data_IF_146784642737
#
_entry.id   IF_146784642737
#
_cell.length_a   1.000
_cell.length_b   1.000
_cell.length_c   1.000
_cell.angle_alpha   90.00
_cell.angle_beta   90.00
_cell.angle_gamma   90.00
#
_symmetry.space_group_name_H-M   'P 1'
#
loop_
_entity.id
_entity.type
_entity.pdbx_description
1 polymer ?
#
# COMPACT_ATOMS: atom_id res chain seq x y z
N UNK A 1 24.77 -48.57 44.39
CA UNK A 1 26.16 -49.38 44.61
C UNK A 1 26.95 -47.67 44.09
N UNK A 2 27.74 -47.01 44.82
CA UNK A 2 28.42 -46.40 44.85
C UNK A 2 28.92 -44.97 43.86
N UNK A 3 29.35 -43.70 44.05
CA UNK A 3 29.96 -42.75 45.20
C UNK A 3 29.83 -41.47 44.79
N UNK A 4 30.00 -40.92 45.95
CA UNK A 4 30.01 -39.29 45.68
C UNK A 4 31.82 -38.69 45.63
N UNK A 5 32.12 -38.28 45.08
CA UNK A 5 33.50 -37.17 44.94
C UNK A 5 33.02 -35.40 44.71
N UNK A 6 32.65 -34.45 45.67
CA UNK A 6 33.36 -33.33 45.30
C UNK A 6 34.76 -33.19 45.38
N UNK A 7 35.22 -31.90 44.51
CA UNK A 7 36.26 -31.37 45.30
C UNK A 7 36.23 -29.88 44.65
N UNK A 8 36.52 -29.21 45.40
CA UNK A 8 37.17 -27.19 45.02
C UNK A 8 37.62 -26.60 43.75
N UNK A 9 36.12 -25.70 44.43
CA UNK A 9 36.99 -24.06 44.12
C UNK A 9 37.49 -23.65 43.85
N UNK A 10 37.34 -22.42 42.45
CA UNK A 10 37.67 -21.90 41.97
C UNK A 10 37.61 -20.24 41.48
N UNK A 11 38.16 -19.44 42.66
CA UNK A 11 37.45 -18.27 43.08
C UNK A 11 38.11 -17.43 41.53
N UNK A 12 37.39 -16.59 40.61
CA UNK A 12 37.52 -16.01 39.90
C UNK A 12 36.77 -14.77 40.38
N UNK A 13 37.26 -14.04 40.37
CA UNK A 13 36.93 -12.33 40.12
C UNK A 13 36.59 -11.98 38.62
N UNK A 14 35.70 -12.00 38.51
CA UNK A 14 35.42 -11.05 37.46
C UNK A 14 34.53 -9.30 37.90
N UNK A 15 35.52 -8.57 37.89
CA UNK A 15 34.46 -7.51 38.41
C UNK A 15 33.89 -7.12 37.01
N UNK A 16 32.24 -6.48 37.42
CA UNK A 16 31.88 -5.14 36.94
C UNK A 16 32.26 -4.87 35.41
N UNK A 17 30.78 -4.52 34.44
CA UNK A 17 30.54 -3.33 34.02
C UNK A 17 29.12 -4.16 32.95
N UNK A 18 28.11 -4.67 34.07
CA UNK A 18 27.04 -4.47 33.19
C UNK A 18 27.10 -2.63 32.81
N UNK A 19 27.01 -2.53 32.08
CA UNK A 19 26.55 -1.05 31.35
C UNK A 19 25.50 -1.09 31.32
N UNK A 20 24.66 -0.06 32.58
CA UNK A 20 23.09 0.43 32.43
C UNK A 20 22.39 0.73 31.51
N UNK A 21 21.52 -0.41 30.84
CA UNK A 21 20.50 0.18 30.08
C UNK A 21 19.27 1.04 31.33
N UNK A 22 19.99 2.53 30.80
CA UNK A 22 19.35 3.54 31.59
C UNK A 22 18.63 3.99 31.01
N UNK A 23 16.69 3.40 31.06
CA UNK A 23 15.93 4.55 30.81
C UNK A 23 16.14 5.56 31.81
N UNK A 24 16.92 6.89 31.31
CA UNK A 24 17.14 8.03 32.11
C UNK A 24 15.71 8.20 32.51
N UNK A 25 15.78 8.09 33.87
CA UNK A 25 14.78 8.46 35.19
C UNK A 25 14.37 9.87 34.55
N UNK A 26 13.16 10.18 34.27
CA UNK A 26 12.65 11.68 33.99
C UNK A 26 13.28 12.60 35.03
N UNK A 27 14.18 13.36 34.71
CA UNK A 27 14.31 14.00 36.08
C UNK A 27 12.98 15.38 37.13
N UNK A 28 13.51 15.71 37.92
CA UNK A 28 12.58 16.51 38.60
C UNK A 28 12.45 18.22 37.87
N UNK A 29 13.75 18.01 37.09
CA UNK A 29 13.43 19.75 36.40
C UNK A 29 12.86 19.44 35.53
N UNK A 30 13.10 18.15 33.86
CA UNK A 30 12.60 18.03 33.00
C UNK A 30 11.11 17.85 33.34
N UNK A 31 10.47 17.56 34.00
CA UNK A 31 9.04 17.40 34.65
C UNK A 31 8.24 18.85 34.56
N UNK A 32 8.80 19.51 35.59
CA UNK A 32 8.55 20.54 35.64
C UNK A 32 8.67 21.72 34.76
N UNK A 33 9.51 21.57 34.29
CA UNK A 33 10.15 22.42 32.81
C UNK A 33 8.59 21.84 31.55
N UNK A 34 8.80 21.03 31.22
CA UNK A 34 7.63 20.04 30.30
C UNK A 34 6.29 20.53 30.86
N UNK A 35 6.24 20.44 32.05
CA UNK A 35 4.18 20.58 32.47
C UNK A 35 4.27 22.02 32.48
N UNK A 36 4.83 22.92 32.74
CA UNK A 36 5.10 24.58 32.56
C UNK A 36 4.93 24.77 31.61
N UNK A 37 6.00 24.44 30.52
CA UNK A 37 5.46 24.46 28.38
C UNK A 37 4.48 24.55 28.12
N UNK A 38 3.77 23.07 28.92
CA UNK A 38 2.71 22.87 28.05
C UNK A 38 1.39 23.95 28.70
N UNK A 39 1.73 24.08 29.78
CA UNK A 39 0.81 25.25 30.39
C UNK A 39 1.22 27.05 29.87
N UNK A 40 1.95 26.55 28.98
CA UNK A 40 2.31 28.50 28.65
C UNK A 40 2.71 29.19 29.83
N UNK A 41 3.12 29.12 31.23
CA UNK A 41 3.64 29.48 31.96
C UNK A 41 5.02 30.34 32.23
N UNK A 42 5.04 31.34 31.44
CA UNK A 42 6.63 31.80 31.34
C UNK A 42 7.32 32.16 32.30
N UNK A 43 6.64 32.97 32.83
CA UNK A 43 6.85 33.02 34.89
C UNK A 43 7.60 31.87 35.31
N UNK A 44 6.95 30.86 35.45
CA UNK A 44 7.73 29.52 35.65
C UNK A 44 8.62 28.65 34.81
N UNK A 45 8.63 29.32 34.02
CA UNK A 45 9.88 28.37 32.93
C UNK A 45 11.12 29.11 33.62
N UNK A 46 10.75 30.34 33.43
CA UNK A 46 12.12 31.50 33.14
C UNK A 46 13.00 31.37 34.64
N UNK A 47 11.71 31.04 35.95
CA UNK A 47 12.73 30.52 37.47
C UNK A 47 13.15 28.99 37.32
N UNK A 48 12.69 28.19 36.80
CA UNK A 48 13.24 27.05 36.70
C UNK A 48 14.26 27.13 35.86
N UNK A 49 14.48 27.46 34.58
CA UNK A 49 15.93 27.70 34.04
C UNK A 49 16.82 28.14 34.90
N UNK A 50 16.14 29.45 35.38
CA UNK A 50 17.53 30.07 36.12
C UNK A 50 17.78 29.49 37.40
N UNK A 51 17.31 28.74 38.30
CA UNK A 51 17.03 27.50 39.20
C UNK A 51 19.07 26.39 38.73
N UNK A 52 18.39 25.78 37.86
CA UNK A 52 18.82 24.43 37.04
C UNK A 52 19.68 24.95 36.11
N UNK A 53 20.34 25.92 36.15
CA UNK A 53 21.38 26.85 35.21
C UNK A 53 22.79 25.07 34.68
N UNK A 54 23.23 24.85 35.71
CA UNK A 54 24.32 23.62 35.54
C UNK A 54 23.65 22.06 34.95
N UNK A 55 22.18 21.81 34.99
CA UNK A 55 21.70 20.59 34.87
C UNK A 55 21.22 20.84 33.00
N UNK A 56 20.85 22.26 32.49
CA UNK A 56 20.39 22.09 31.22
C UNK A 56 20.99 21.46 30.08
N UNK A 57 22.29 22.06 29.86
CA UNK A 57 22.96 21.18 28.98
C UNK A 57 22.82 19.93 28.95
N UNK A 58 23.16 18.53 30.38
CA UNK A 58 22.93 17.49 29.91
C UNK A 58 21.50 17.07 29.98
N UNK A 59 20.45 18.07 29.99
CA UNK A 59 18.84 17.66 29.87
C UNK A 59 18.51 17.93 28.34
N UNK A 60 18.95 18.45 27.80
CA UNK A 60 18.93 19.13 26.34
C UNK A 60 19.77 17.73 25.58
N UNK A 61 20.79 17.71 26.31
CA UNK A 61 21.38 16.09 25.29
C UNK A 61 20.68 14.98 25.77
N UNK A 62 19.89 14.92 26.57
CA UNK A 62 19.08 13.36 27.29
C UNK A 62 17.95 13.88 26.45
N UNK A 63 17.50 14.55 25.87
CA UNK A 63 16.16 14.70 25.24
C UNK A 63 16.49 14.73 23.56
N UNK A 64 17.86 15.25 23.32
CA UNK A 64 18.19 14.80 21.71
C UNK A 64 18.52 13.43 21.48
N UNK A 65 19.52 12.68 22.31
CA UNK A 65 18.67 11.31 22.22
C UNK A 65 17.84 10.01 22.42
N UNK A 66 16.94 10.78 23.39
CA UNK A 66 16.02 10.09 23.20
C UNK A 66 14.88 10.24 22.13
N UNK A 67 14.93 11.74 21.59
CA UNK A 67 13.81 11.85 20.38
C UNK A 67 14.59 11.37 18.95
N UNK A 68 15.89 10.96 18.91
CA UNK A 68 16.96 10.40 17.98
C UNK A 68 16.91 8.60 18.08
N UNK A 69 16.12 8.02 19.40
CA UNK A 69 16.34 6.68 19.32
C UNK A 69 15.27 6.57 18.10
N UNK A 70 15.46 5.06 17.57
CA UNK A 70 14.65 4.60 16.28
C UNK A 70 13.22 4.08 16.89
N UNK A 71 12.70 4.42 18.03
CA UNK A 71 11.45 4.16 18.58
C UNK A 71 10.19 4.85 18.18
N UNK A 72 10.86 6.15 18.52
CA UNK A 72 10.20 7.89 18.33
C UNK A 72 9.92 7.46 16.75
N UNK A 73 8.37 7.87 16.57
CA UNK A 73 7.78 8.66 15.12
C UNK A 73 8.54 9.81 14.88
N UNK A 74 8.04 10.34 13.97
CA UNK A 74 8.32 11.56 13.55
C UNK A 74 7.87 12.76 14.25
N UNK A 75 6.22 13.16 15.06
CA UNK A 75 5.50 13.90 15.89
C UNK A 75 6.64 13.46 17.03
N UNK A 76 6.49 12.27 17.58
CA UNK A 76 7.22 12.64 18.47
C UNK A 76 8.46 12.89 18.83
N UNK A 77 9.54 12.48 17.76
CA UNK A 77 10.59 13.15 17.60
C UNK A 77 10.80 14.42 17.64
N UNK A 78 10.01 15.14 16.85
CA UNK A 78 9.80 16.78 16.76
C UNK A 78 9.41 17.28 17.94
N UNK A 79 8.45 16.55 18.87
CA UNK A 79 7.65 17.09 19.88
C UNK A 79 9.19 17.17 21.34
N UNK A 80 9.84 16.06 21.05
CA UNK A 80 10.86 16.20 22.19
C UNK A 80 11.91 17.22 21.50
N UNK A 81 12.33 17.40 20.29
CA UNK A 81 13.13 18.30 19.95
C UNK A 81 13.00 19.63 20.02
N UNK A 82 11.62 20.44 20.17
CA UNK A 82 10.78 21.01 20.18
C UNK A 82 11.07 21.21 22.12
N UNK A 83 10.82 20.69 22.92
CA UNK A 83 10.90 20.77 24.29
C UNK A 83 12.74 21.17 24.24
N UNK A 84 13.58 20.06 23.61
CA UNK A 84 14.70 20.84 23.56
C UNK A 84 15.21 22.01 23.41
N UNK A 85 15.00 22.79 22.37
CA UNK A 85 14.99 23.89 21.37
C UNK A 85 14.52 24.84 22.66
N UNK A 86 13.57 24.77 23.36
CA UNK A 86 12.94 25.61 23.87
C UNK A 86 14.13 25.89 25.47
N UNK A 87 14.11 24.70 25.85
CA UNK A 87 15.15 24.37 27.00
C UNK A 87 16.35 25.23 26.76
N UNK A 88 17.20 25.13 25.85
CA UNK A 88 18.38 25.70 25.42
C UNK A 88 17.82 27.09 24.66
N UNK A 89 17.13 27.48 24.15
CA UNK A 89 17.01 29.04 24.16
C UNK A 89 16.57 29.77 24.85
N UNK A 90 15.62 29.07 25.80
CA UNK A 90 15.76 29.70 27.03
C UNK A 90 17.02 29.78 28.28
N UNK A 91 17.90 28.84 27.97
CA UNK A 91 19.53 28.99 28.62
C UNK A 91 20.03 29.96 28.26
N UNK A 92 20.11 30.50 27.00
CA UNK A 92 20.87 31.04 26.28
C UNK A 92 20.29 32.62 26.99
N UNK A 93 19.19 32.62 26.82
CA UNK A 93 18.52 34.17 27.07
C UNK A 93 18.66 34.56 28.60
N UNK A 94 17.87 33.17 29.34
CA UNK A 94 18.08 33.93 31.15
C UNK A 94 19.46 33.42 31.69
N UNK A 95 20.58 33.02 31.26
CA UNK A 95 21.50 32.26 32.17
C UNK A 95 22.99 32.62 31.19
N UNK A 96 22.62 33.18 29.70
CA UNK A 96 23.42 33.21 28.82
C UNK A 96 24.41 32.31 28.54
N UNK A 97 23.52 30.88 28.40
CA UNK A 97 23.79 29.93 28.17
C UNK A 97 25.07 29.47 26.84
N UNK A 98 25.40 28.80 26.40
CA UNK A 98 26.03 28.55 25.05
C UNK A 98 25.47 28.66 24.29
N UNK A 99 25.36 28.85 22.65
CA UNK A 99 24.47 28.98 21.58
C UNK A 99 25.02 27.80 20.79
N UNK A 100 25.70 26.99 20.93
CA UNK A 100 25.92 25.82 20.36
C UNK A 100 25.00 24.73 20.12
N UNK A 101 24.81 24.47 21.76
CA UNK A 101 23.60 23.85 21.83
C UNK A 101 22.20 23.70 21.35
N UNK A 102 22.13 25.18 21.67
CA UNK A 102 20.98 26.01 20.49
C UNK A 102 20.66 25.47 19.02
N UNK A 103 21.86 25.85 18.52
CA UNK A 103 22.06 25.22 17.31
C UNK A 103 22.09 23.99 16.38
N UNK A 104 22.69 23.01 17.69
CA UNK A 104 22.76 21.50 17.56
C UNK A 104 21.04 21.00 17.38
N UNK A 105 20.38 21.84 18.39
CA UNK A 105 18.83 20.91 18.07
C UNK A 105 18.37 21.83 17.21
N UNK A 106 18.55 22.83 16.55
CA UNK A 106 17.84 23.54 15.66
C UNK A 106 18.25 23.23 14.02
N UNK A 107 19.62 22.69 14.13
CA UNK A 107 20.17 21.54 12.95
C UNK A 107 19.60 20.45 12.89
N UNK A 108 19.20 19.81 13.91
CA UNK A 108 18.69 18.33 14.29
C UNK A 108 17.26 18.08 13.64
N UNK A 109 16.33 19.73 14.22
CA UNK A 109 14.90 19.77 13.63
C UNK A 109 14.81 20.47 12.35
N UNK A 110 15.90 21.12 11.49
CA UNK A 110 15.78 21.38 10.53
C UNK A 110 16.24 20.16 9.13
N UNK A 111 17.03 18.88 10.05
CA UNK A 111 16.98 17.79 9.60
C UNK A 111 15.78 16.66 9.21
N UNK A 112 15.57 16.90 10.03
CA UNK A 112 14.55 15.57 10.80
C UNK A 112 12.98 16.61 9.78
N UNK A 113 12.58 17.88 9.50
CA UNK A 113 11.70 18.51 8.70
C UNK A 113 11.95 18.01 7.37
N UNK A 114 13.08 18.32 7.17
CA UNK A 114 13.72 17.71 5.68
C UNK A 114 13.37 16.55 5.26
N UNK A 115 13.78 15.74 5.92
CA UNK A 115 13.69 13.99 5.89
C UNK A 115 12.25 13.52 5.62
N UNK A 116 11.25 14.41 6.65
CA UNK A 116 9.58 14.19 6.63
C UNK A 116 9.17 15.28 5.29
N UNK A 117 9.69 16.51 5.08
CA UNK A 117 9.38 17.11 3.76
C UNK A 117 9.26 15.37 2.34
N UNK A 118 11.07 15.15 2.50
CA UNK A 118 10.90 14.18 1.30
C UNK A 118 10.23 12.97 0.94
N UNK A 119 9.75 12.24 2.68
CA UNK A 119 9.41 10.75 2.89
C UNK A 119 7.50 11.08 2.18
N UNK A 120 7.23 12.60 2.64
CA UNK A 120 5.77 13.12 1.96
C UNK A 120 5.57 13.16 0.66
N UNK A 121 6.68 14.03 0.17
CA UNK A 121 6.83 14.41 -1.54
C UNK A 121 7.10 13.08 -1.99
N UNK A 122 7.54 12.15 -1.99
CA UNK A 122 7.72 10.74 -2.35
C UNK A 122 6.52 9.65 -2.46
N UNK A 123 5.89 9.91 -1.08
CA UNK A 123 4.59 9.32 -0.70
C UNK A 123 3.49 10.09 -1.54
N UNK A 124 2.95 10.86 -2.07
CA UNK A 124 2.56 11.95 -2.87
C UNK A 124 2.70 11.64 -4.16
N UNK A 125 4.07 11.34 -4.63
CA UNK A 125 4.49 10.66 -5.85
C UNK A 125 3.84 9.17 -6.27
N UNK A 126 3.61 8.35 -4.69
CA UNK A 126 3.39 7.11 -5.09
C UNK A 126 1.90 7.27 -5.04
N UNK A 127 1.19 7.97 -3.82
CA UNK A 127 0.15 8.12 -4.70
C UNK A 127 -1.02 8.32 -6.26
N UNK A 128 0.08 9.28 -6.86
CA UNK A 128 -0.49 9.81 -7.87
C UNK A 128 -0.42 8.37 -9.01
N UNK A 129 0.76 7.48 -8.85
CA UNK A 129 0.67 6.28 -9.64
C UNK A 129 -0.22 5.50 -9.01
N UNK A 130 -0.67 5.43 -8.17
CA UNK A 130 -1.29 4.43 -7.42
C UNK A 130 -2.55 4.86 -7.56
N UNK A 131 -3.43 6.01 -7.96
CA UNK A 131 -4.63 6.18 -8.18
C UNK A 131 -5.17 5.80 -9.61
N UNK A 132 -4.10 4.95 -10.37
CA UNK A 132 -4.63 4.25 -11.61
C UNK A 132 -5.27 3.08 -10.66
N UNK A 133 -6.43 2.24 -11.02
CA UNK A 133 -6.80 0.91 -10.35
C UNK A 133 -5.91 0.02 -10.95
N UNK A 134 -5.34 -0.63 -9.79
CA UNK A 134 -4.29 -1.63 -9.71
C UNK A 134 -2.80 -1.11 -10.38
N UNK A 135 -2.62 0.17 -10.32
CA UNK A 135 -1.20 0.45 -10.52
C UNK A 135 -0.27 0.58 -8.94
N UNK A 136 0.61 0.43 -8.99
CA UNK A 136 1.75 0.02 -7.57
C UNK A 136 2.81 0.53 -8.03
N UNK A 137 3.84 0.83 -7.07
CA UNK A 137 5.19 1.67 -6.94
C UNK A 137 6.06 -0.06 -6.20
N UNK A 138 6.83 -0.64 -6.79
CA UNK A 138 7.47 -1.30 -5.91
C UNK A 138 9.39 -1.14 -5.56
N UNK A 139 9.21 -0.46 -4.38
CA UNK A 139 10.20 -0.29 -3.74
C UNK A 139 10.77 -0.59 -2.71
N UNK A 140 10.17 -2.40 -2.39
CA UNK A 140 10.56 -3.31 -1.48
C UNK A 140 12.14 -3.30 -0.99
N UNK A 141 12.94 -3.29 -2.07
CA UNK A 141 14.38 -3.28 -2.72
C UNK A 141 14.91 -1.93 -2.89
N UNK A 142 14.36 -1.06 -2.05
CA UNK A 142 15.26 0.25 -3.19
C UNK A 142 16.48 0.62 -2.74
N UNK A 143 17.10 -0.26 -1.49
CA UNK A 143 18.50 0.31 -1.53
C UNK A 143 19.30 -0.14 -2.56
N UNK A 144 19.10 -1.85 -2.72
CA UNK A 144 19.48 -2.76 -3.78
C UNK A 144 19.37 -1.72 -5.54
N UNK A 145 18.25 -1.27 -5.82
CA UNK A 145 18.04 -0.70 -6.87
C UNK A 145 18.93 0.94 -7.17
N UNK A 146 19.03 1.59 -5.56
CA UNK A 146 19.57 2.80 -6.12
C UNK A 146 21.09 2.36 -5.96
N UNK A 147 21.52 1.40 -5.39
CA UNK A 147 22.92 0.89 -5.92
C UNK A 147 23.34 0.68 -6.81
N UNK A 148 22.77 0.14 -8.14
CA UNK A 148 22.78 -0.11 -9.02
C UNK A 148 22.31 1.49 -10.33
N UNK A 149 21.67 2.26 -9.94
CA UNK A 149 21.33 3.57 -10.67
C UNK A 149 20.04 3.67 -10.84
N UNK A 150 19.23 2.54 -10.10
CA UNK A 150 17.59 1.95 -10.93
C UNK A 150 16.80 2.27 -9.86
N UNK A 151 15.61 3.33 -10.36
CA UNK A 151 14.47 3.71 -9.59
C UNK A 151 13.48 2.55 -9.29
N UNK A 152 12.72 2.91 -8.52
CA UNK A 152 11.80 1.98 -7.72
C UNK A 152 10.79 1.21 -8.95
N UNK A 153 10.11 0.63 -9.49
CA UNK A 153 9.34 0.05 -10.26
C UNK A 153 8.06 0.55 -10.40
N UNK A 154 7.44 0.60 -11.47
CA UNK A 154 5.94 1.14 -11.49
C UNK A 154 5.25 -0.29 -11.94
N UNK A 155 4.37 -1.09 -11.91
CA UNK A 155 3.96 -2.48 -12.12
C UNK A 155 2.68 -1.42 -12.80
N UNK A 156 1.94 -1.24 -13.76
CA UNK A 156 0.64 -1.12 -14.59
C UNK A 156 -0.20 -2.38 -14.99
N UNK A 157 -0.95 -2.28 -13.86
CA UNK A 157 -2.26 -3.41 -14.28
C UNK A 157 -2.94 -3.43 -15.42
N UNK A 158 -3.46 -1.96 -15.75
CA UNK A 158 -4.24 -1.67 -16.99
C UNK A 158 -3.51 -2.23 -18.07
N UNK A 159 -1.94 -1.46 -18.66
CA UNK A 159 -1.61 -2.25 -19.64
C UNK A 159 -1.36 -3.96 -19.30
N UNK A 160 -1.12 -4.75 -18.84
CA UNK A 160 -1.32 -5.97 -18.08
C UNK A 160 -2.57 -6.63 -18.58
N UNK A 161 -3.52 -5.87 -17.88
CA UNK A 161 -4.90 -6.42 -18.30
C UNK A 161 -5.63 -6.53 -20.00
N UNK A 162 -5.01 -5.30 -20.22
CA UNK A 162 -5.72 -5.10 -22.06
C UNK A 162 -5.27 -6.57 -22.81
N UNK A 163 -3.90 -6.99 -22.35
CA UNK A 163 -3.35 -8.32 -22.81
C UNK A 163 -3.41 -9.62 -22.45
N UNK A 164 -3.99 -9.64 -20.65
CA UNK A 164 -3.91 -11.08 -19.84
C UNK A 164 -5.19 -10.37 -19.39
N UNK A 165 -5.81 -11.61 -18.86
CA UNK A 165 -7.67 -12.03 -17.89
C UNK A 165 -6.77 -11.95 -16.55
N UNK A 166 -6.81 -11.58 -15.37
CA UNK A 166 -6.33 -11.73 -13.91
C UNK A 166 -5.64 -13.23 -13.63
N UNK A 167 -6.55 -14.22 -13.87
CA UNK A 167 -6.29 -15.37 -13.98
C UNK A 167 -4.99 -16.57 -14.45
N UNK A 168 -4.71 -15.83 -15.60
CA UNK A 168 -2.96 -15.69 -16.38
C UNK A 168 -2.50 -15.43 -14.74
N UNK A 169 -2.29 -14.32 -14.55
CA UNK A 169 -1.37 -14.05 -13.07
C UNK A 169 -1.67 -14.96 -11.67
N UNK A 170 -2.55 -14.79 -11.43
CA UNK A 170 -2.99 -15.11 -10.63
C UNK A 170 -3.99 -16.05 -10.17
N UNK A 171 -3.67 -16.77 -9.22
CA UNK A 171 -2.37 -16.94 -8.50
C UNK A 171 -1.37 -17.88 -8.72
N UNK A 172 -1.33 -18.09 -9.97
CA UNK A 172 -0.20 -19.22 -10.15
C UNK A 172 0.86 -18.41 -10.51
N UNK A 173 1.24 -17.37 -10.58
CA UNK A 173 2.51 -16.33 -11.04
C UNK A 173 2.85 -15.57 -9.41
N UNK A 174 1.78 -14.82 -9.41
CA UNK A 174 1.41 -13.49 -8.21
C UNK A 174 0.43 -13.68 -7.18
N UNK A 175 0.92 -13.79 -5.93
CA UNK A 175 0.11 -14.03 -4.77
C UNK A 175 -0.77 -12.52 -5.06
N UNK A 176 -2.34 -12.52 -4.58
CA UNK A 176 -3.31 -11.25 -4.52
C UNK A 176 -2.71 -10.66 -3.05
N UNK A 177 -1.28 -9.72 -2.65
CA UNK A 177 -1.48 -9.04 -1.77
C UNK A 177 0.23 -8.66 -1.77
N UNK A 178 0.43 -7.23 -2.21
CA UNK A 178 1.30 -6.47 -1.95
C UNK A 178 2.73 -7.20 -1.15
N UNK A 179 3.30 -6.91 -1.84
CA UNK A 179 4.98 -7.24 -1.12
C UNK A 179 4.79 -8.86 -0.75
N UNK A 180 3.74 -9.80 -1.26
CA UNK A 180 3.88 -10.91 -0.70
C UNK A 180 4.75 -11.85 -1.51
N UNK A 181 4.60 -11.63 -2.70
CA UNK A 181 5.98 -12.38 -3.61
C UNK A 181 7.24 -11.60 -3.73
N UNK A 182 8.41 -12.62 -3.07
CA UNK A 182 9.64 -12.08 -3.06
C UNK A 182 10.31 -11.87 -4.41
N UNK A 183 10.29 -10.73 -5.15
CA UNK A 183 10.81 -10.39 -6.66
C UNK A 183 11.76 -10.04 -6.37
N UNK A 184 13.14 -10.77 -7.43
CA UNK A 184 14.50 -9.82 -7.44
C UNK A 184 14.57 -10.29 -8.70
N UNK A 185 15.77 -9.89 -9.11
CA UNK A 185 16.45 -10.15 -10.08
C UNK A 185 16.79 -11.22 -10.86
N UNK A 186 17.37 -12.11 -9.63
CA UNK A 186 17.86 -13.41 -9.61
C UNK A 186 16.78 -14.27 -9.94
N UNK A 187 15.49 -14.44 -9.52
CA UNK A 187 13.99 -15.36 -10.04
C UNK A 187 13.65 -14.33 -11.28
N UNK A 188 13.67 -13.28 -11.70
CA UNK A 188 13.43 -12.75 -13.33
C UNK A 188 14.37 -14.07 -13.96
N UNK A 189 15.35 -13.33 -13.96
CA UNK A 189 16.50 -14.52 -14.69
C UNK A 189 16.18 -16.10 -15.05
N UNK A 190 15.82 -16.70 -13.51
CA UNK A 190 15.10 -18.08 -13.46
C UNK A 190 14.34 -18.32 -14.38
N UNK A 191 13.34 -17.06 -14.91
CA UNK A 191 12.08 -17.35 -15.38
C UNK A 191 11.12 -17.15 -15.05
N UNK A 192 11.04 -16.86 -13.69
CA UNK A 192 9.45 -16.98 -12.61
C UNK A 192 9.45 -15.19 -12.54
N UNK A 193 8.22 -15.56 -12.06
CA UNK A 193 7.18 -14.08 -11.78
C UNK A 193 7.77 -13.12 -12.95
N UNK A 194 7.91 -11.93 -13.24
CA UNK A 194 8.30 -11.33 -14.21
C UNK A 194 8.62 -12.02 -15.46
N UNK A 195 9.44 -12.73 -15.01
CA UNK A 195 10.48 -13.49 -15.93
C UNK A 195 9.68 -14.83 -16.96
N UNK A 196 8.54 -15.08 -16.29
CA UNK A 196 7.91 -15.94 -16.81
C UNK A 196 7.42 -15.19 -18.28
N UNK A 197 7.00 -14.36 -18.68
CA UNK A 197 6.80 -13.52 -19.80
C UNK A 197 7.59 -12.52 -20.26
N UNK A 198 8.64 -11.75 -19.60
CA UNK A 198 9.50 -10.77 -19.70
C UNK A 198 11.10 -11.62 -20.13
N UNK A 199 10.78 -12.56 -21.05
CA UNK A 199 11.71 -13.71 -21.70
C UNK A 199 12.12 -13.30 -23.08
N UNK A 200 12.33 -12.88 -23.71
CA UNK A 200 12.50 -12.16 -24.78
C UNK A 200 11.60 -12.84 -25.75
N UNK A 201 10.63 -13.66 -25.66
CA UNK A 201 9.41 -14.39 -26.11
C UNK A 201 7.97 -13.99 -26.31
N UNK A 202 7.79 -13.92 -25.27
CA UNK A 202 6.49 -13.68 -24.75
C UNK A 202 6.40 -11.98 -24.79
N UNK A 203 7.02 -11.18 -24.21
CA UNK A 203 7.48 -9.84 -24.35
C UNK A 203 8.76 -9.72 -24.20
N UNK A 204 9.01 -8.00 -23.90
CA UNK A 204 10.68 -8.40 -23.90
C UNK A 204 11.34 -8.98 -23.01
N UNK A 205 12.88 -8.89 -22.77
CA UNK A 205 13.56 -9.56 -21.73
C UNK A 205 13.78 -8.68 -20.99
N UNK A 206 13.25 -9.03 -19.75
CA UNK A 206 14.00 -8.51 -18.19
C UNK A 206 15.44 -8.50 -17.79
N UNK A 207 15.69 -9.47 -18.24
CA UNK A 207 17.33 -9.44 -18.47
C UNK A 207 18.33 -9.01 -19.18
N UNK A 208 17.84 -8.10 -20.09
CA UNK A 208 18.53 -7.09 -21.02
C UNK A 208 18.48 -5.86 -20.58
N UNK A 209 20.15 -5.27 -20.34
CA UNK A 209 20.00 -4.15 -19.75
C UNK A 209 19.43 -2.79 -20.33
N UNK A 210 19.61 -3.01 -21.97
CA UNK A 210 18.50 -1.83 -22.68
C UNK A 210 17.12 -1.44 -21.83
N UNK A 211 16.86 -2.89 -21.57
CA UNK A 211 15.44 -2.98 -21.07
C UNK A 211 15.12 -2.42 -19.64
N UNK A 212 16.18 -2.38 -18.46
CA UNK A 212 16.08 -1.83 -17.29
C UNK A 212 15.36 -0.76 -17.33
N UNK A 213 15.34 0.27 -18.21
CA UNK A 213 14.79 1.93 -18.13
C UNK A 213 13.24 1.37 -18.43
N UNK A 214 12.44 0.20 -18.53
CA UNK A 214 11.38 0.35 -19.01
C UNK A 214 10.77 -0.09 -17.90
N UNK A 215 10.73 -0.72 -16.70
CA UNK A 215 10.93 -0.83 -15.66
C UNK A 215 10.62 -0.40 -14.35
N UNK A 216 12.16 0.49 -14.23
CA UNK A 216 12.56 1.11 -13.20
C UNK A 216 12.54 2.51 -13.82
N UNK A 217 11.42 3.29 -13.68
CA UNK A 217 10.92 4.79 -14.32
C UNK A 217 10.40 5.39 -13.13
N UNK A 218 9.94 4.76 -11.58
CA UNK A 218 9.25 5.48 -10.65
C UNK A 218 9.98 7.10 -10.21
N UNK A 219 9.51 8.13 -10.76
CA UNK A 219 9.87 9.18 -10.79
C UNK A 219 10.85 9.99 -11.81
N UNK A 220 10.92 9.12 -13.09
CA UNK A 220 10.91 9.53 -14.32
C UNK A 220 9.94 10.15 -15.63
N UNK A 221 9.87 11.16 -15.93
CA UNK A 221 9.58 11.40 -17.02
C UNK A 221 8.75 9.87 -18.16
N UNK A 222 9.42 8.98 -18.13
CA UNK A 222 8.87 7.70 -18.75
C UNK A 222 7.94 6.90 -17.73
N UNK A 223 7.60 7.44 -16.83
CA UNK A 223 6.05 6.99 -15.96
C UNK A 223 4.86 7.49 -16.83
N UNK A 224 5.10 9.08 -17.22
CA UNK A 224 3.09 9.41 -17.21
C UNK A 224 2.81 8.31 -18.37
N UNK A 225 3.10 7.76 -19.67
CA UNK A 225 2.55 6.99 -19.98
C UNK A 225 1.38 5.85 -19.14
N UNK A 226 2.05 5.61 -17.85
CA UNK A 226 1.79 4.72 -17.19
C UNK A 226 0.31 5.05 -16.49
N UNK A 227 0.50 6.13 -16.17
CA UNK A 227 -0.59 7.11 -15.24
C UNK A 227 -1.26 7.53 -15.69
N UNK A 228 -1.34 7.61 -17.05
CA UNK A 228 -2.20 8.54 -18.06
C UNK A 228 -3.14 7.37 -19.33
N UNK A 229 -4.32 7.02 -18.76
CA UNK A 229 -4.98 6.35 -19.66
C UNK A 229 -5.21 6.44 -20.84
N UNK A 230 -4.94 8.10 -20.98
CA UNK A 230 -5.58 8.34 -22.73
C UNK A 230 -4.18 8.24 -23.30
N UNK A 231 -3.59 7.38 -22.60
CA UNK A 231 -2.17 7.17 -23.37
C UNK A 231 -2.50 5.98 -24.46
N UNK A 232 -2.67 5.85 -25.26
CA UNK A 232 -3.49 4.64 -26.12
C UNK A 232 -2.27 4.75 -27.41
N UNK A 233 -2.22 3.98 -27.65
CA UNK A 233 -1.40 3.85 -29.21
C UNK A 233 -1.68 2.60 -29.89
N UNK A 234 -2.51 2.98 -30.82
CA UNK A 234 -3.43 1.50 -31.41
C UNK A 234 -2.74 0.49 -32.02
N UNK A 235 -1.75 0.76 -32.84
CA UNK A 235 -0.94 0.03 -33.79
C UNK A 235 -0.04 -1.18 -32.83
N UNK A 236 0.86 -0.64 -32.10
CA UNK A 236 1.49 -1.36 -30.79
C UNK A 236 0.30 -2.08 -29.80
N UNK A 237 -0.28 -1.51 -29.60
CA UNK A 237 -1.64 -2.79 -28.64
C UNK A 237 -2.15 -3.48 -29.64
N UNK A 238 -1.99 -3.71 -31.01
CA UNK A 238 -2.64 -4.46 -32.16
C UNK A 238 -1.32 -5.41 -32.45
N UNK A 239 -0.26 -5.02 -32.30
CA UNK A 239 1.00 -6.03 -32.06
C UNK A 239 0.96 -6.65 -30.65
N UNK A 240 1.00 -6.03 -29.99
CA UNK A 240 1.37 -6.95 -28.74
C UNK A 240 0.12 -7.79 -28.58
N UNK A 241 -1.17 -7.43 -28.83
CA UNK A 241 -1.98 -8.69 -28.61
C UNK A 241 -1.86 -9.25 -29.64
N UNK A 242 -1.24 -9.34 -30.87
CA UNK A 242 -1.35 -10.15 -31.72
C UNK A 242 -0.06 -11.45 -31.23
N UNK A 243 1.09 -10.72 -30.71
CA UNK A 243 2.12 -11.85 -30.29
C UNK A 243 2.14 -12.16 -28.84
N UNK A 244 1.07 -12.10 -28.49
CA UNK A 244 1.08 -12.52 -26.93
C UNK A 244 -0.54 -13.64 -26.84
N UNK A 245 -0.95 -13.57 -28.31
CA UNK A 245 -2.54 -14.34 -28.62
C UNK A 245 -3.75 -13.66 -28.25
N UNK A 246 -3.50 -12.52 -27.74
CA UNK A 246 -5.14 -12.06 -27.76
C UNK A 246 -5.65 -11.49 -29.28
N UNK A 247 -6.69 -10.50 -28.85
CA UNK A 247 -7.09 -9.81 -29.88
C UNK A 247 -7.28 -8.17 -29.38
N UNK A 248 -7.31 -7.40 -30.36
CA UNK A 248 -7.25 -5.98 -30.25
C UNK A 248 -7.71 -5.63 -32.01
N UNK A 249 -9.05 -4.68 -31.47
CA UNK A 249 -10.15 -4.58 -31.97
C UNK A 249 -10.23 -3.16 -32.19
N UNK A 250 -9.57 -2.22 -32.57
CA UNK A 250 -9.45 -0.78 -32.31
C UNK A 250 -10.92 0.29 -33.26
N UNK A 251 -11.13 -0.49 -33.99
CA UNK A 251 -12.26 -0.18 -35.36
C UNK A 251 -13.80 -0.15 -34.42
N UNK A 252 -13.58 -0.96 -33.14
CA UNK A 252 -14.96 -1.07 -32.51
C UNK A 252 -14.88 0.19 -31.58
N UNK A 253 -13.49 0.71 -31.37
CA UNK A 253 -13.80 1.89 -30.35
C UNK A 253 -14.18 3.57 -30.87
N UNK A 254 -14.94 3.90 -30.22
CA UNK A 254 -15.27 5.35 -30.37
C UNK A 254 -14.18 6.38 -30.67
N UNK A 255 -13.77 6.56 -31.94
CA UNK A 255 -12.54 7.69 -32.27
C UNK A 255 -11.83 7.41 -31.97
N UNK A 256 -11.35 6.25 -31.91
CA UNK A 256 -10.44 5.48 -31.71
C UNK A 256 -9.78 5.47 -30.17
N UNK A 257 -10.79 6.17 -29.38
CA UNK A 257 -10.30 6.08 -27.93
C UNK A 257 -10.76 5.02 -26.68
N UNK A 258 -10.04 4.80 -25.92
CA UNK A 258 -10.38 3.86 -24.83
C UNK A 258 -11.84 4.59 -24.21
N UNK A 259 -12.98 3.33 -23.68
CA UNK A 259 -14.20 4.12 -23.25
C UNK A 259 -13.46 4.10 -21.92
N UNK A 260 -13.07 5.58 -21.60
CA UNK A 260 -13.68 5.81 -19.72
C UNK A 260 -14.93 6.28 -19.55
N UNK A 261 -14.66 6.13 -17.54
CA UNK A 261 -15.60 6.08 -16.98
C UNK A 261 -16.14 7.49 -16.62
N UNK A 262 -16.60 7.75 -16.22
CA UNK A 262 -16.78 9.17 -15.21
C UNK A 262 -15.37 9.73 -14.45
N UNK A 263 -15.03 9.02 -14.12
CA UNK A 263 -14.07 8.95 -12.77
C UNK A 263 -12.61 9.02 -13.72
N UNK A 264 -12.59 8.72 -15.01
CA UNK A 264 -12.12 9.03 -15.84
C UNK A 264 -10.49 7.39 -16.18
N UNK A 265 -11.39 6.69 -15.33
CA UNK A 265 -10.92 5.27 -15.61
C UNK A 265 -11.36 4.23 -16.78
N UNK A 266 -10.34 3.22 -17.30
CA UNK A 266 -10.81 2.48 -18.11
C UNK A 266 -12.02 1.65 -17.69
N UNK A 267 -12.82 1.84 -19.10
CA UNK A 267 -14.49 1.13 -18.90
C UNK A 267 -14.41 0.05 -19.44
N UNK A 268 -13.47 -1.05 -18.96
CA UNK A 268 -12.92 -2.39 -19.16
C UNK A 268 -14.98 -3.37 -19.63
N UNK A 269 -15.73 -3.15 -18.85
CA UNK A 269 -17.47 -3.94 -19.32
C UNK A 269 -17.51 -3.09 -20.72
N UNK A 270 -17.35 -1.70 -20.95
CA UNK A 270 -18.09 -1.05 -22.37
C UNK A 270 -16.67 -1.94 -23.26
N UNK A 271 -15.35 -1.95 -23.37
CA UNK A 271 -14.40 -2.64 -24.46
C UNK A 271 -14.75 -3.87 -24.56
N UNK A 272 -15.40 -4.78 -23.58
CA UNK A 272 -15.98 -6.25 -23.46
C UNK A 272 -17.40 -6.25 -24.72
N UNK A 273 -18.06 -4.90 -24.41
CA UNK A 273 -19.61 -5.38 -24.91
C UNK A 273 -19.62 -4.44 -26.42
N UNK A 274 -18.52 -3.55 -26.41
CA UNK A 274 -18.04 -3.77 -27.95
C UNK A 274 -17.23 -4.41 -28.56
N UNK A 275 -16.49 -5.49 -28.18
CA UNK A 275 -15.88 -6.62 -28.80
C UNK A 275 -14.45 -5.73 -29.26
N UNK A 276 -13.66 -4.92 -28.41
CA UNK A 276 -12.78 -4.10 -28.76
C UNK A 276 -11.71 -4.98 -28.33
N UNK A 277 -11.70 -6.22 -27.51
CA UNK A 277 -10.36 -6.62 -27.52
C UNK A 277 -10.80 -8.03 -27.19
N UNK A 278 -9.91 -9.24 -26.76
CA UNK A 278 -10.28 -10.30 -25.95
C UNK A 278 -8.79 -10.55 -25.41
N UNK A 279 -8.50 -10.27 -24.20
CA UNK A 279 -7.20 -10.59 -23.43
C UNK A 279 -7.13 -12.42 -23.77
N UNK A 280 -5.86 -12.39 -23.37
CA UNK A 280 -5.28 -13.85 -23.22
C UNK A 280 -5.83 -14.68 -21.39
N UNK A 281 -6.36 -16.02 -22.06
CA UNK A 281 -6.97 -16.27 -20.84
C UNK A 281 -6.27 -17.40 -19.91
N UNK A 282 -4.73 -17.89 -20.44
CA UNK A 282 -4.09 -19.29 -19.89
C UNK A 282 -2.58 -18.42 -20.75
N UNK A 283 -1.15 -18.91 -19.62
CA UNK A 283 -0.39 -19.43 -21.09
C UNK A 283 -0.33 -21.27 -21.03
N UNK A 284 0.53 -20.70 -22.44
CA UNK A 284 1.03 -22.64 -22.52
C UNK A 284 1.40 -23.21 -21.33
N UNK A 285 0.81 -24.43 -20.71
CA UNK A 285 0.57 -25.12 -19.70
C UNK A 285 -0.35 -24.97 -18.52
N UNK A 286 -1.52 -23.78 -19.15
CA UNK A 286 -2.30 -23.75 -17.86
C UNK A 286 -3.66 -25.29 -17.86
N UNK A 287 -4.02 -25.39 -16.84
CA UNK A 287 -4.97 -26.55 -16.57
C UNK A 287 -5.93 -26.10 -15.60
N UNK A 288 -6.58 -24.52 -15.99
CA UNK A 288 -7.46 -24.09 -15.34
C UNK A 288 -9.18 -24.52 -15.93
N UNK A 289 -9.46 -25.32 -15.25
CA UNK A 289 -11.16 -26.13 -15.94
C UNK A 289 -12.19 -25.38 -15.38
N UNK A 290 -11.72 -23.83 -14.45
CA UNK A 290 -12.63 -23.30 -13.89
C UNK A 290 -14.00 -22.72 -14.59
N UNK A 291 -13.98 -22.49 -15.60
CA UNK A 291 -15.04 -22.30 -16.71
C UNK A 291 -15.53 -21.06 -16.51
N UNK A 292 -16.36 -20.55 -17.47
CA UNK A 292 -17.30 -19.04 -17.10
C UNK A 292 -18.27 -19.52 -16.33
N UNK A 293 -18.84 -19.09 -15.40
CA UNK A 293 -20.64 -19.69 -14.46
C UNK A 293 -21.54 -18.41 -14.85
N UNK A 294 -22.67 -18.41 -15.35
CA UNK A 294 -23.71 -17.74 -15.89
C UNK A 294 -24.40 -16.91 -14.99
N UNK A 295 -24.62 -17.57 -13.82
CA UNK A 295 -24.99 -17.47 -12.75
C UNK A 295 -25.20 -15.98 -12.03
N UNK A 296 -26.38 -15.14 -12.24
CA UNK A 296 -26.41 -13.88 -11.38
C UNK A 296 -27.61 -13.90 -10.03
N UNK A 297 -26.14 -13.41 -8.86
CA UNK A 297 -27.34 -13.05 -7.68
C UNK A 297 -27.64 -11.61 -7.79
N UNK A 298 -28.70 -11.45 -6.89
CA UNK A 298 -29.24 -10.31 -6.41
C UNK A 298 -29.10 -10.01 -4.86
N UNK A 299 -28.40 -9.46 -4.55
CA UNK A 299 -28.05 -8.42 -3.25
C UNK A 299 -29.02 -7.70 -2.71
N UNK A 300 -29.91 -7.64 -2.35
CA UNK A 300 -30.94 -6.97 -1.52
C UNK A 300 -30.67 -5.53 -0.48
N UNK A 301 -31.02 -4.80 -0.46
CA UNK A 301 -30.68 -3.84 0.69
C UNK A 301 -31.05 -3.47 1.46
N UNK A 302 -31.17 -2.96 2.77
CA UNK A 302 -32.42 -2.42 3.75
C UNK A 302 -32.32 -0.92 3.04
N UNK A 303 -31.98 -0.36 2.20
CA UNK A 303 -31.39 1.12 2.26
C UNK A 303 -33.21 0.98 1.72
N UNK A 304 -34.08 2.27 1.47
CA UNK A 304 -35.00 2.73 1.21
C UNK A 304 -35.18 3.73 -0.24
N UNK A 305 -34.04 3.87 -0.30
CA UNK A 305 -33.31 5.10 -1.19
C UNK A 305 -32.54 4.53 -2.57
N UNK A 306 -31.76 3.67 -2.12
CA UNK A 306 -30.39 2.72 -2.73
C UNK A 306 -31.61 1.80 -3.48
N UNK A 307 -30.91 1.62 -4.88
CA UNK A 307 -31.45 0.29 -5.36
C UNK A 307 -30.58 -1.00 -4.70
N UNK A 308 -31.21 -2.25 -4.99
CA UNK A 308 -30.43 -3.60 -4.73
C UNK A 308 -29.28 -3.56 -5.88
N UNK A 309 -28.24 -4.65 -5.81
CA UNK A 309 -27.21 -4.87 -6.79
C UNK A 309 -27.24 -6.07 -7.29
N UNK A 310 -27.14 -6.13 -8.41
CA UNK A 310 -27.08 -7.69 -9.55
C UNK A 310 -25.86 -7.76 -10.28
N UNK A 311 -25.25 -9.02 -8.98
CA UNK A 311 -24.02 -9.73 -9.13
C UNK A 311 -23.87 -10.68 -10.64
N UNK A 312 -22.74 -10.13 -11.49
CA UNK A 312 -23.04 -11.31 -12.55
C UNK A 312 -21.34 -12.20 -12.73
N UNK A 313 -21.68 -13.51 -12.05
CA UNK A 313 -20.91 -14.37 -12.33
C UNK A 313 -19.81 -14.28 -13.61
N UNK A 314 -20.75 -14.14 -14.13
CA UNK A 314 -20.19 -14.17 -16.16
C UNK A 314 -19.20 -13.19 -15.97
N UNK A 315 -19.42 -11.80 -16.09
CA UNK A 315 -18.60 -11.10 -15.94
C UNK A 315 -17.08 -11.82 -15.01
N UNK A 316 -17.42 -11.86 -13.90
CA UNK A 316 -15.93 -12.08 -13.02
C UNK A 316 -15.13 -13.49 -13.55
N UNK A 317 -15.62 -14.90 -12.70
CA UNK A 317 -15.44 -15.92 -13.38
C UNK A 317 -14.94 -15.97 -14.96
N UNK A 318 -15.15 -15.01 -16.00
CA UNK A 318 -14.73 -14.44 -17.50
C UNK A 318 -13.05 -13.81 -17.34
N UNK A 319 -13.00 -13.46 -15.63
CA UNK A 319 -11.67 -12.96 -15.75
C UNK A 319 -10.74 -13.42 -14.35
N UNK A 320 -11.12 -13.69 -13.73
CA UNK A 320 -10.83 -14.83 -12.35
C UNK A 320 -11.48 -15.44 -11.85
N UNK A 321 -10.04 -16.37 -11.37
CA UNK A 321 -10.35 -18.39 -10.67
C UNK A 321 -11.36 -17.90 -9.98
N UNK A 322 -12.55 -18.95 -9.59
CA UNK A 322 -13.02 -19.28 -8.44
C UNK A 322 -12.38 -19.11 -7.15
N UNK A 323 -11.68 -19.57 -6.79
CA UNK A 323 -10.52 -19.64 -5.57
C UNK A 323 -10.31 -18.32 -5.17
N UNK A 324 -10.16 -17.40 -6.11
CA UNK A 324 -10.04 -15.66 -5.63
C UNK A 324 -10.89 -15.44 -5.08
N UNK A 325 -12.32 -16.03 -5.27
CA UNK A 325 -13.47 -15.55 -4.31
C UNK A 325 -13.78 -16.38 -3.34
N UNK A 326 -13.80 -17.63 -3.70
CA UNK A 326 -14.22 -18.63 -2.83
C UNK A 326 -13.15 -19.54 -2.10
N UNK A 327 -13.34 -20.16 -0.70
CA UNK A 327 -14.30 -19.84 0.31
C UNK A 327 -14.36 -17.90 0.87
N UNK A 328 -13.08 -17.47 0.91
CA UNK A 328 -12.71 -16.22 0.94
C UNK A 328 -12.40 -15.08 0.02
N UNK A 329 -13.57 -14.21 0.34
CA UNK A 329 -14.07 -13.33 1.15
C UNK A 329 -15.76 -14.06 0.72
N UNK A 330 -16.26 -14.70 -0.13
CA UNK A 330 -17.29 -15.09 -0.39
C UNK A 330 -17.46 -16.74 0.13
N UNK A 331 -18.27 -17.48 0.86
CA UNK A 331 -18.95 -18.70 0.98
C UNK A 331 -19.61 -19.17 -0.17
N UNK A 332 -19.31 -20.07 -1.05
CA UNK A 332 -19.80 -20.94 -2.01
C UNK A 332 -21.55 -21.00 -1.72
N UNK A 333 -22.17 -20.19 -0.85
CA UNK A 333 -23.85 -20.33 -0.90
C UNK A 333 -24.34 -19.44 -0.59
N UNK A 334 -25.53 -19.45 -1.34
CA UNK A 334 -26.43 -18.20 -1.48
C UNK A 334 -27.06 -17.67 -0.13
N UNK A 335 -27.28 -16.04 0.10
CA UNK A 335 -27.79 -16.20 1.45
C UNK A 335 -26.51 -16.16 2.56
N UNK A 336 -25.63 -16.47 2.51
CA UNK A 336 -24.34 -16.52 3.73
C UNK A 336 -23.83 -15.67 3.79
N UNK A 337 -23.54 -14.31 2.77
CA UNK A 337 -22.87 -13.53 2.49
C UNK A 337 -23.26 -12.33 2.44
N UNK A 338 -22.79 -11.33 3.92
CA UNK A 338 -23.30 -10.41 4.07
C UNK A 338 -22.26 -9.42 3.04
N UNK A 339 -22.85 -7.95 2.97
CA UNK A 339 -22.02 -7.33 2.15
C UNK A 339 -22.18 -6.18 2.99
N UNK A 340 -21.15 -5.15 3.33
CA UNK A 340 -21.51 -3.60 4.12
C UNK A 340 -20.36 -2.78 3.19
N UNK A 341 -21.21 -1.22 2.68
CA UNK A 341 -20.18 -0.67 2.24
C UNK A 341 -19.26 -0.44 3.22
N UNK A 342 -19.15 -0.14 4.32
CA UNK A 342 -17.90 0.38 5.40
C UNK A 342 -16.85 -1.47 5.24
N UNK A 343 -17.36 -1.65 5.59
CA UNK A 343 -16.33 -2.86 5.35
C UNK A 343 -15.84 -3.37 3.47
N UNK A 344 -16.04 -3.23 2.89
CA UNK A 344 -15.55 -2.85 1.23
C UNK A 344 -14.21 -1.54 1.36
N UNK A 345 -14.52 -0.75 2.55
CA UNK A 345 -13.25 0.02 2.34
C UNK A 345 -12.19 -0.63 3.44
N UNK A 346 -12.13 -1.47 3.93
CA UNK A 346 -11.52 -2.00 4.58
C UNK A 346 -10.67 -2.85 3.77
N UNK A 347 -11.39 -3.47 2.27
CA UNK A 347 -10.93 -4.42 1.63
C UNK A 347 -11.58 -5.53 1.57
N UNK A 348 -12.87 -5.72 2.07
CA UNK A 348 -13.21 -6.82 2.96
C UNK A 348 -14.56 -7.01 1.35
N UNK A 349 -14.90 -7.91 1.50
CA UNK A 349 -15.91 -8.90 0.19
C UNK A 349 -15.95 -8.21 -1.21
N UNK A 350 -16.75 -7.45 -1.81
CA UNK A 350 -16.26 -6.39 -3.14
C UNK A 350 -15.28 -5.81 -3.16
N UNK A 351 -14.59 -5.23 -1.91
CA UNK A 351 -13.61 -3.86 -1.60
C UNK A 351 -12.61 -5.32 -1.56
N UNK A 352 -12.18 -6.28 -1.99
CA UNK A 352 -11.18 -6.97 -2.26
C UNK A 352 -10.18 -6.69 -3.07
N UNK A 353 -11.19 -6.38 -4.40
CA UNK A 353 -10.63 -5.80 -5.56
C UNK A 353 -11.16 -4.40 -6.38
N UNK A 354 -13.00 -4.50 -5.70
CA UNK A 354 -13.17 -2.62 -6.48
C UNK A 354 -12.82 -1.72 -5.52
N UNK A 355 -11.97 -0.40 -6.07
CA UNK A 355 -11.10 0.32 -5.09
C UNK A 355 -9.91 0.16 -5.04
N UNK A 356 -9.25 -1.03 -5.60
CA UNK A 356 -7.81 -1.43 -5.47
C UNK A 356 -7.34 -1.83 -7.19
N UNK A 357 -8.00 -2.73 -7.37
CA UNK A 357 -7.44 -3.06 -8.61
C UNK A 357 -8.76 -3.17 -9.70
N UNK A 358 -9.92 -2.96 -9.67
CA UNK A 358 -10.92 -2.81 -10.22
C UNK A 358 -11.65 -1.00 -9.91
N UNK A 359 -12.72 -0.74 -10.65
CA UNK A 359 -13.23 0.41 -10.34
C UNK A 359 -13.81 0.60 -9.41
N UNK A 360 -13.70 1.99 -8.65
CA UNK A 360 -13.91 2.59 -7.32
C UNK A 360 -15.66 2.06 -6.78
N UNK A 361 -15.76 1.57 -5.52
CA UNK A 361 -17.33 1.62 -5.12
C UNK A 361 -17.78 2.77 -5.00
N UNK A 362 -17.33 3.94 -4.82
CA UNK A 362 -17.64 5.40 -4.94
C UNK A 362 -18.50 5.90 -6.05
N UNK A 363 -18.11 4.47 -6.68
CA UNK A 363 -19.23 4.84 -8.69
C UNK A 363 -20.45 4.12 -7.73
N UNK A 364 -21.80 4.89 -7.17
CA UNK A 364 -22.37 4.06 -5.96
C UNK A 364 -23.86 3.54 -7.39
N UNK A 365 -23.90 4.25 -8.21
CA UNK A 365 -24.97 3.63 -9.79
C UNK A 365 -24.52 2.22 -10.31
N UNK A 366 -23.05 1.85 -10.39
CA UNK A 366 -22.51 1.05 -11.23
C UNK A 366 -23.15 -0.33 -10.55
N UNK A 367 -22.62 -0.34 -9.30
CA UNK A 367 -23.73 -2.06 -8.67
C UNK A 367 -25.20 -1.56 -8.32
N UNK A 368 -25.40 -0.50 -7.56
CA UNK A 368 -26.73 0.06 -7.22
C UNK A 368 -27.87 0.64 -8.40
N UNK A 369 -28.25 -0.60 -9.38
CA UNK A 369 -28.95 -0.16 -10.52
C UNK A 369 -30.31 -0.79 -10.73
N UNK A 370 -30.50 -1.91 -9.63
CA UNK A 370 -31.42 -3.22 -9.95
C UNK A 370 -32.63 -3.15 -8.83
N UNK A 371 -33.58 -3.05 -9.35
CA UNK A 371 -35.29 -3.03 -8.09
C UNK A 371 -35.05 -5.14 -8.11
N UNK A 372 -36.41 -5.29 -7.33
CA UNK A 372 -36.45 -6.90 -7.01
C UNK A 372 -37.44 -6.96 -8.20
N UNK A 373 -38.00 -5.65 -8.53
CA UNK A 373 -39.63 -6.30 -9.70
C UNK A 373 -38.76 -6.55 -10.96
N UNK A 374 -37.73 -6.21 -11.33
CA UNK A 374 -37.14 -6.10 -12.80
C UNK A 374 -36.17 -7.23 -12.58
N UNK A 375 -36.36 -8.13 -11.76
CA UNK A 375 -35.39 -9.23 -12.43
C UNK A 375 -36.00 -10.54 -13.13
N UNK A 376 -34.37 -11.12 -14.07
CA UNK A 376 -34.86 -11.83 -14.91
C UNK A 376 -34.67 -13.21 -14.18
N UNK A 377 -35.39 -14.13 -15.07
CA UNK A 377 -36.05 -15.45 -14.48
C UNK A 377 -34.11 -15.89 -14.57
N UNK A 378 -34.60 -17.00 -12.90
CA UNK A 378 -32.74 -17.64 -12.43
C UNK A 378 -32.14 -17.52 -12.04
N UNK A 379 -32.06 -15.88 -11.49
CA UNK A 379 -31.49 -14.81 -10.23
C UNK A 379 -32.00 -15.45 -9.07
N UNK A 380 -30.59 -15.56 -8.53
CA UNK A 380 -30.82 -16.07 -7.51
C UNK A 380 -30.66 -15.05 -6.36
N UNK A 381 -31.09 -15.31 -5.13
CA UNK A 381 -31.34 -13.69 -4.28
C UNK A 381 -30.41 -13.64 -3.02
N UNK A 382 -30.14 -13.17 -2.79
CA UNK A 382 -29.09 -12.97 -1.11
C UNK A 382 -29.75 -11.42 -0.85
N UNK A 383 -30.96 -12.08 0.52
CA UNK A 383 -31.42 -11.85 1.19
C UNK A 383 -31.03 -10.94 2.07
N UNK A 384 -31.55 -9.58 2.85
CA UNK A 384 -30.74 -9.15 3.63
C UNK A 384 -31.75 -9.75 5.18
N UNK A 385 -31.11 -10.35 5.97
CA UNK A 385 -31.28 -10.95 7.04
C UNK A 385 -32.36 -10.04 7.68
N UNK A 386 -33.97 -10.27 7.99
CA UNK A 386 -34.60 -9.46 8.91
C UNK A 386 -34.11 -9.04 10.54
N UNK A 387 -33.99 -7.97 10.81
CA UNK A 387 -33.79 -7.46 12.16
C UNK A 387 -34.60 -8.07 13.27
N UNK A 388 -33.70 -8.80 14.67
CA UNK A 388 -34.09 -9.52 15.33
C UNK A 388 -35.62 -8.39 16.00
N UNK A 389 -36.74 -8.88 16.20
CA UNK A 389 -37.79 -8.07 16.68
C UNK A 389 -37.27 -7.37 18.14
N UNK A 390 -37.22 -5.80 17.69
CA UNK A 390 -36.81 -5.22 18.59
C UNK A 390 -38.40 -5.26 19.75
N UNK A 391 -37.13 -6.05 21.00
CA UNK A 391 -38.50 -6.50 22.36
C UNK A 391 -38.83 -4.73 22.58
N UNK A 392 -40.05 -4.87 22.48
CA UNK A 392 -40.66 -3.62 22.73
C UNK A 392 -40.63 -3.63 24.08
#
# INVERSE_FOLDING_TARGET
MKAIASHTVGLLLISILIASAINAEESKFRKQFIESYRANNVQALSVIIRQNKDTISAEVDGLINEAMSSEKNYLERMGILDIANAMAAMNVHWNNGDEKLLKKVETLQREEAQKEKKRTEELERVKEVEKVPGNFVMASRREEMAAKGLSPVIYPHWIHRSFFRCKVCHEKIFIMKRGANDISYGKIQEGKLCGTCHNGTISFSAVAEENCGRCHIFGKPEAKPLVDMSYYNHDKFKEIASRTGGKWNSENLTNGKLPLDRLGFINWIEMDNKKAFNPRDALDNDTDTSGIRETSIFFETSSTFMKGVLFSHKIHSTWVRCTLCHPNPFKPEVGQNKVKMIEMKDGKSCGKCHGKVAFTYSDCLRCHNQTKENLSEGVLINHVEAAPPQAQ
#
